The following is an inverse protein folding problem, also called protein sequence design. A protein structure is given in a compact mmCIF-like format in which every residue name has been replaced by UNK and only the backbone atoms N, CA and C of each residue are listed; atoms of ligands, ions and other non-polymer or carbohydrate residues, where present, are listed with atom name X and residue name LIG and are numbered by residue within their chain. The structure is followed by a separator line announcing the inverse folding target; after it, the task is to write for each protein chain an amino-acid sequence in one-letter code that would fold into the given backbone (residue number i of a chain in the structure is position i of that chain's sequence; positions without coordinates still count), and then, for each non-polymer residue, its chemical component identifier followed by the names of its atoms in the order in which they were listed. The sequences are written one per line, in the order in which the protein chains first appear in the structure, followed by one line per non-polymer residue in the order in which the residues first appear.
data_IF_971214515011
#
_entry.id   IF_971214515011
#
_cell.length_a   1.000
_cell.length_b   1.000
_cell.length_c   1.000
_cell.angle_alpha   90.00
_cell.angle_beta   90.00
_cell.angle_gamma   90.00
#
_symmetry.space_group_name_H-M   'P 1'
#
loop_
_entity.id
_entity.type
_entity.pdbx_description
1 polymer ?
#
# COMPACT_ATOMS: atom_id res chain seq x y z
N UNK A 1 6.87 -18.71 -17.36
CA UNK A 1 7.68 -19.18 -16.52
C UNK A 1 7.49 -17.43 -16.41
N UNK A 2 7.03 -17.55 -14.82
CA UNK A 2 7.07 -16.22 -14.04
C UNK A 2 8.71 -16.24 -13.64
N UNK A 3 9.59 -15.42 -13.81
CA UNK A 3 11.11 -15.11 -13.49
C UNK A 3 11.02 -14.78 -12.65
N UNK A 4 10.76 -15.38 -11.19
CA UNK A 4 10.77 -14.84 -9.64
C UNK A 4 11.92 -13.54 -9.91
N UNK A 5 11.30 -12.15 -9.32
CA UNK A 5 12.53 -11.45 -8.71
C UNK A 5 12.42 -10.76 -10.35
N UNK A 6 12.13 -10.35 -11.51
CA UNK A 6 11.96 -9.76 -12.38
C UNK A 6 10.79 -8.80 -12.57
N UNK A 7 10.69 -7.12 -13.04
CA UNK A 7 9.49 -6.49 -12.92
C UNK A 7 8.88 -6.91 -14.35
N UNK A 8 7.77 -6.91 -14.16
CA UNK A 8 6.82 -7.73 -15.35
C UNK A 8 6.53 -6.22 -16.47
N UNK A 9 7.13 -5.44 -15.77
CA UNK A 9 6.98 -3.93 -16.98
C UNK A 9 7.99 -3.32 -17.32
N UNK A 10 9.11 -4.04 -16.75
CA UNK A 10 10.51 -3.23 -17.42
C UNK A 10 11.63 -4.46 -17.52
N UNK A 11 11.53 -5.71 -17.12
CA UNK A 11 12.14 -6.74 -17.78
C UNK A 11 13.45 -6.72 -16.67
N UNK A 12 13.56 -5.86 -15.65
CA UNK A 12 15.10 -5.57 -14.74
C UNK A 12 14.95 -6.74 -13.17
N UNK A 13 16.00 -7.39 -12.75
CA UNK A 13 15.60 -8.11 -11.70
C UNK A 13 15.55 -7.20 -10.41
N UNK A 14 14.71 -7.37 -9.99
CA UNK A 14 14.04 -6.72 -8.77
C UNK A 14 14.14 -7.26 -7.31
N UNK A 15 15.48 -6.84 -7.13
CA UNK A 15 16.43 -7.23 -5.39
C UNK A 15 15.73 -6.60 -4.50
N UNK A 16 15.63 -5.06 -5.09
CA UNK A 16 15.08 -4.27 -4.03
C UNK A 16 13.86 -3.38 -4.59
N UNK A 17 12.88 -3.38 -3.63
CA UNK A 17 11.36 -2.68 -3.62
C UNK A 17 11.08 -1.35 -3.15
N UNK A 18 10.37 -0.51 -3.84
CA UNK A 18 10.13 0.40 -3.28
C UNK A 18 8.91 0.72 -1.98
N UNK A 19 9.26 0.89 -1.06
CA UNK A 19 8.27 0.45 0.27
C UNK A 19 7.14 1.69 0.36
N UNK A 20 6.31 2.19 0.08
CA UNK A 20 4.88 3.23 0.51
C UNK A 20 4.03 2.51 1.06
N UNK A 21 4.05 3.69 2.17
CA UNK A 21 2.76 3.45 2.78
C UNK A 21 0.81 4.09 2.32
N UNK A 22 0.79 3.93 1.60
CA UNK A 22 -0.67 4.21 1.35
C UNK A 22 -2.02 3.74 1.64
N UNK A 23 -2.72 4.72 1.44
CA UNK A 23 -4.06 4.65 2.24
C UNK A 23 -5.12 3.87 1.51
N UNK A 24 -5.15 2.36 1.72
CA UNK A 24 -6.33 1.58 0.48
C UNK A 24 -7.83 1.99 1.24
N UNK A 25 -8.64 1.99 -0.16
CA UNK A 25 -10.13 1.31 0.30
C UNK A 25 -10.16 -0.26 0.34
N UNK A 26 -10.88 -0.68 1.33
CA UNK A 26 -11.00 -2.69 1.26
C UNK A 26 -12.51 -2.28 1.58
N UNK A 27 -13.19 -2.81 0.55
CA UNK A 27 -14.71 -3.52 1.03
C UNK A 27 -15.53 -2.12 0.49
N UNK A 28 -15.22 -1.23 0.34
CA UNK A 28 -16.12 0.07 0.11
C UNK A 28 -16.14 1.41 1.49
N UNK A 29 -14.98 0.22 2.48
CA UNK A 29 -14.95 1.75 3.73
C UNK A 29 -13.64 1.99 3.25
N UNK A 30 -13.06 3.10 3.60
CA UNK A 30 -11.46 3.76 3.21
C UNK A 30 -11.03 3.61 4.66
N UNK A 31 -9.67 3.10 5.08
CA UNK A 31 -8.96 3.29 6.39
C UNK A 31 -8.04 2.49 6.41
N UNK A 32 -8.22 1.11 5.76
CA UNK A 32 -6.84 0.29 5.83
C UNK A 32 -5.73 0.93 5.53
N UNK A 33 -4.49 1.19 6.34
CA UNK A 33 -3.15 1.40 6.16
C UNK A 33 -2.30 0.05 4.97
N UNK A 34 -2.02 0.03 4.30
CA UNK A 34 -1.98 -0.58 3.12
C UNK A 34 -0.19 -0.51 2.99
N UNK A 35 0.55 -1.36 2.37
CA UNK A 35 1.96 -0.95 2.11
C UNK A 35 2.09 -1.33 1.17
N UNK A 36 2.62 -0.50 -0.49
CA UNK A 36 3.06 -0.95 -0.99
C UNK A 36 3.68 -0.90 -1.50
N UNK A 37 4.36 -2.31 -2.52
CA UNK A 37 5.99 -2.12 -2.96
C UNK A 37 5.65 -1.95 -4.78
N UNK A 38 6.93 -1.30 -5.11
CA UNK A 38 6.87 -0.39 -6.01
C UNK A 38 8.22 -1.35 -6.60
N UNK A 39 8.56 -1.08 -7.90
CA UNK A 39 10.11 -1.58 -8.51
C UNK A 39 10.66 -0.22 -8.55
N UNK A 40 11.97 -0.41 -8.16
CA UNK A 40 13.09 1.07 -7.97
C UNK A 40 12.93 1.70 -9.56
N UNK A 41 13.35 0.95 -10.19
CA UNK A 41 13.39 1.47 -11.58
C UNK A 41 12.56 1.89 -12.40
N UNK A 42 11.17 1.64 -12.68
CA UNK A 42 9.83 2.04 -13.01
C UNK A 42 8.74 2.34 -11.92
N UNK A 43 8.49 2.47 -11.06
CA UNK A 43 8.24 2.54 -10.11
C UNK A 43 6.52 1.93 -10.53
N UNK A 44 6.45 0.46 -10.69
CA UNK A 44 5.30 -0.12 -11.05
C UNK A 44 5.27 -0.81 -10.05
N UNK A 45 4.32 -0.68 -9.56
CA UNK A 45 3.61 -1.67 -8.46
C UNK A 45 3.48 -3.26 -8.73
N UNK A 46 4.45 -3.78 -7.30
CA UNK A 46 3.85 -5.14 -7.64
C UNK A 46 3.51 -5.69 -6.75
N UNK A 47 2.96 -5.08 -5.62
CA UNK A 47 2.17 -5.50 -4.88
C UNK A 47 1.53 -4.85 -3.63
N UNK A 48 0.39 -4.98 -3.13
CA UNK A 48 0.03 -3.95 -2.21
C UNK A 48 -0.30 -5.17 -1.11
N UNK A 49 -0.38 -5.01 0.40
CA UNK A 49 -0.32 -5.46 1.56
C UNK A 49 -1.09 -4.78 2.37
N UNK A 50 -2.14 -5.14 3.00
CA UNK A 50 -2.98 -4.57 4.16
C UNK A 50 -1.75 -4.65 5.51
N UNK A 51 -1.81 -3.76 6.02
CA UNK A 51 -0.61 -3.42 7.51
C UNK A 51 -1.43 -3.77 8.62
N UNK A 52 -1.78 -5.14 8.47
CA UNK A 52 -2.17 -5.47 9.90
C UNK A 52 -1.99 -5.15 11.13
N UNK A 53 -0.96 -4.64 11.26
CA UNK A 53 -0.10 -3.99 12.79
C UNK A 53 -1.09 -2.48 12.39
N UNK A 54 -1.55 -1.88 11.60
CA UNK A 54 -2.13 -0.11 11.89
C UNK A 54 -3.38 -0.56 12.52
N UNK A 55 -3.44 -0.35 14.00
CA UNK A 55 -4.60 -0.01 15.20
C UNK A 55 -5.76 0.78 13.80
N UNK A 56 -6.85 0.03 13.56
CA UNK A 56 -7.68 0.54 12.66
C UNK A 56 -7.98 2.47 13.45
N UNK A 57 -8.04 3.50 12.46
CA UNK A 57 -7.85 4.44 13.13
C UNK A 57 -9.35 4.99 13.36
N UNK A 58 -9.15 5.27 14.81
CA UNK A 58 -10.76 5.61 15.41
C UNK A 58 -11.06 7.10 14.69
N UNK A 59 -12.70 6.47 13.71
CA UNK A 59 -12.65 8.09 13.78
C UNK A 59 -12.94 8.99 15.16
N UNK A 60 -11.60 10.04 14.43
CA UNK A 60 -11.75 11.15 15.43
C UNK A 60 -13.11 11.98 15.53
N UNK A 61 -14.08 11.53 16.38
CA UNK A 61 -15.09 11.96 16.54
C UNK A 61 -14.88 13.39 16.86
N UNK A 62 -15.25 14.00 15.83
CA UNK A 62 -15.74 15.77 15.78
C UNK A 62 -16.58 15.64 16.97
N UNK A 63 -15.28 16.54 17.84
CA UNK A 63 -16.15 16.98 19.14
C UNK A 63 -17.85 17.90 18.83
N UNK A 64 -18.57 17.92 19.57
CA UNK A 64 -20.07 18.52 18.90
C UNK A 64 -19.69 19.72 19.51
N UNK A 65 -19.94 20.24 18.13
CA UNK A 65 -20.12 22.06 17.81
C UNK A 65 -20.51 22.24 19.20
N UNK A 66 -20.13 22.82 20.19
CA UNK A 66 -20.90 24.03 21.45
C UNK A 66 -21.88 24.97 20.89
N UNK A 67 -23.09 24.40 21.04
CA UNK A 67 -24.30 25.56 20.63
C UNK A 67 -24.25 26.38 21.89
#
# INVERSE_FOLDING_TARGET
MAIQGECPKCGKRVLHVNIETIVGMVDGESKARCISHSCIHCNTVLGVEVDHRAKPRARSAKPPAKA
#
